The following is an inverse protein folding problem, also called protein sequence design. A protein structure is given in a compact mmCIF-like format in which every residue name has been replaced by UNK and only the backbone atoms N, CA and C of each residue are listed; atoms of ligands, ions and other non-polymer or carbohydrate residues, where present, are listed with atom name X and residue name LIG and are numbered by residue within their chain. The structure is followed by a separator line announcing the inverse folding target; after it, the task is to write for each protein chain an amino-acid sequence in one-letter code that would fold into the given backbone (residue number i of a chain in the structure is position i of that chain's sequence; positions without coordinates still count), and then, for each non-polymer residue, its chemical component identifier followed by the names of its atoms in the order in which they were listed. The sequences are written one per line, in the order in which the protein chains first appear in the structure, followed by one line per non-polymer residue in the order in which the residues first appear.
data_IF_811704301136
#
_entry.id   IF_811704301136
#
_cell.length_a   1.000
_cell.length_b   1.000
_cell.length_c   1.000
_cell.angle_alpha   90.00
_cell.angle_beta   90.00
_cell.angle_gamma   90.00
#
_symmetry.space_group_name_H-M   'P 1'
#
loop_
_entity.id
_entity.type
_entity.pdbx_description
1 polymer ?
#
# COMPACT_ATOMS: atom_id res chain seq x y z
N UNK A 1 -24.37 -17.00 -1.73
CA UNK A 1 -23.40 -16.04 -1.55
C UNK A 1 -23.92 -14.86 -1.70
N UNK A 2 -23.34 -13.61 -0.86
CA UNK A 2 -24.45 -12.57 -0.69
C UNK A 2 -23.97 -11.25 -1.48
N UNK A 3 -25.54 -10.86 -1.97
CA UNK A 3 -25.99 -10.15 -3.35
C UNK A 3 -24.64 -8.70 -2.90
N UNK A 4 -24.60 -8.36 -1.76
CA UNK A 4 -23.91 -7.16 -1.95
C UNK A 4 -22.01 -7.25 -1.99
N UNK A 5 -22.44 -8.51 -1.55
CA UNK A 5 -20.46 -8.83 -2.29
C UNK A 5 -20.17 -8.91 -3.57
N UNK A 6 -21.40 -9.94 -4.25
CA UNK A 6 -21.15 -9.54 -5.87
C UNK A 6 -21.51 -8.02 -6.32
N UNK A 7 -22.08 -7.29 -6.05
CA UNK A 7 -21.80 -6.20 -6.82
C UNK A 7 -20.34 -5.20 -6.15
N UNK A 8 -20.11 -5.43 -5.04
CA UNK A 8 -18.66 -4.84 -5.12
C UNK A 8 -17.46 -5.33 -5.53
N UNK A 9 -17.21 -6.56 -6.07
CA UNK A 9 -16.47 -7.55 -6.71
C UNK A 9 -16.66 -7.06 -8.33
N UNK A 10 -18.02 -6.48 -8.43
CA UNK A 10 -18.34 -6.18 -10.08
C UNK A 10 -17.82 -4.65 -10.38
N UNK A 11 -18.41 -3.72 -9.38
CA UNK A 11 -18.07 -2.64 -8.95
C UNK A 11 -15.99 -2.20 -9.04
N UNK A 12 -15.92 -3.14 -8.43
CA UNK A 12 -14.27 -3.17 -8.32
C UNK A 12 -13.56 -3.49 -9.67
N UNK A 13 -14.30 -4.46 -10.29
CA UNK A 13 -13.46 -4.96 -11.51
C UNK A 13 -14.32 -3.92 -12.75
N UNK A 14 -15.20 -3.57 -12.93
CA UNK A 14 -15.45 -2.37 -13.91
C UNK A 14 -15.19 -1.03 -13.89
N UNK A 15 -14.85 -0.45 -12.71
CA UNK A 15 -13.89 0.46 -12.56
C UNK A 15 -12.58 0.53 -12.77
N UNK A 16 -12.05 -0.32 -13.18
CA UNK A 16 -10.53 -0.38 -13.55
C UNK A 16 -10.34 0.54 -14.27
N UNK A 17 -11.69 0.67 -15.31
CA UNK A 17 -10.94 1.31 -16.56
C UNK A 17 -11.80 3.19 -16.31
N UNK A 18 -11.76 2.80 -15.58
CA UNK A 18 -13.17 4.45 -15.24
C UNK A 18 -13.94 4.44 -14.45
N UNK A 19 -14.99 5.42 -14.81
CA UNK A 19 -16.15 5.54 -14.52
C UNK A 19 -17.42 4.94 -15.19
N UNK A 20 -18.45 3.95 -14.42
CA UNK A 20 -18.88 2.76 -15.07
C UNK A 20 -20.74 3.43 -14.93
N UNK A 21 -21.65 2.71 -15.87
CA UNK A 21 -22.77 2.98 -15.84
C UNK A 21 -23.63 2.08 -15.20
N UNK A 22 -24.53 2.49 -14.34
CA UNK A 22 -25.22 1.54 -13.82
C UNK A 22 -25.74 0.37 -14.12
N UNK A 23 -26.09 0.49 -15.56
CA UNK A 23 -26.43 -0.67 -16.66
C UNK A 23 -25.49 -1.95 -17.02
N UNK A 24 -24.16 -1.04 -16.44
CA UNK A 24 -23.03 -2.02 -16.61
C UNK A 24 -22.98 -3.20 -15.52
N UNK A 25 -23.27 -2.71 -14.56
CA UNK A 25 -23.06 -3.07 -12.99
C UNK A 25 -24.34 -4.14 -13.21
N UNK A 26 -26.07 -4.08 -13.70
CA UNK A 26 -26.76 -4.43 -14.16
C UNK A 26 -26.35 -6.30 -14.94
N UNK A 27 -25.86 -5.85 -16.12
CA UNK A 27 -25.43 -6.73 -17.18
C UNK A 27 -24.04 -7.61 -16.56
N UNK A 28 -23.44 -7.34 -15.21
CA UNK A 28 -22.52 -7.74 -15.22
C UNK A 28 -22.74 -8.83 -14.01
N UNK A 29 -23.32 -8.56 -13.23
CA UNK A 29 -24.08 -9.34 -11.69
C UNK A 29 -25.53 -10.12 -11.96
N UNK A 30 -26.63 -9.55 -13.38
CA UNK A 30 -27.55 -10.08 -13.65
C UNK A 30 -28.50 -9.79 -12.50
N UNK A 31 -28.53 -9.34 -11.48
CA UNK A 31 -29.63 -8.88 -10.51
C UNK A 31 -30.54 -7.54 -11.03
N UNK A 32 -31.36 -8.12 -9.98
CA UNK A 32 -33.01 -6.90 -10.57
C UNK A 32 -31.89 -5.70 -10.57
N UNK A 33 -32.37 -4.36 -11.15
CA UNK A 33 -32.53 -2.97 -11.29
C UNK A 33 -32.82 -1.90 -10.00
N UNK A 34 -33.67 -2.72 -9.18
CA UNK A 34 -34.29 -1.89 -8.10
C UNK A 34 -32.56 -2.34 -6.51
N UNK A 35 -32.68 -3.33 -6.42
CA UNK A 35 -31.89 -4.51 -6.14
C UNK A 35 -30.36 -3.64 -6.18
N UNK A 36 -29.92 -3.43 -7.16
CA UNK A 36 -28.77 -2.63 -7.48
C UNK A 36 -28.56 -1.04 -6.89
N UNK A 37 -29.66 -0.71 -7.48
CA UNK A 37 -29.71 0.91 -6.89
C UNK A 37 -30.14 0.92 -5.26
N UNK A 38 -30.99 0.01 -4.57
CA UNK A 38 -30.53 0.38 -3.46
C UNK A 38 -28.99 -0.18 -2.67
N UNK A 39 -28.43 -0.91 -3.02
CA UNK A 39 -27.08 -0.93 -3.07
C UNK A 39 -26.62 -0.07 -3.25
N UNK A 40 -26.63 0.45 -4.37
CA UNK A 40 -25.23 1.87 -5.09
C UNK A 40 -25.75 2.57 -4.28
N UNK A 41 -27.26 2.96 -3.61
CA UNK A 41 -27.62 3.82 -2.45
C UNK A 41 -26.57 4.08 -1.21
N UNK A 42 -26.73 2.88 -0.74
CA UNK A 42 -26.07 2.22 0.53
C UNK A 42 -24.98 2.80 0.37
N UNK A 43 -23.97 2.12 -0.65
CA UNK A 43 -22.50 2.35 -0.67
C UNK A 43 -22.21 3.81 -0.88
N UNK A 44 -22.93 5.12 -1.48
CA UNK A 44 -23.03 6.33 -1.71
C UNK A 44 -23.06 6.60 -0.05
N UNK A 45 -23.73 6.26 0.42
CA UNK A 45 -24.24 6.98 1.96
C UNK A 45 -23.04 6.41 3.22
N UNK A 46 -22.38 5.26 2.32
CA UNK A 46 -20.89 4.82 3.23
C UNK A 46 -19.92 5.79 2.46
N UNK A 47 -19.82 6.64 1.97
CA UNK A 47 -19.02 7.54 1.03
C UNK A 47 -18.07 6.27 0.06
N UNK A 48 -18.11 5.26 -0.59
CA UNK A 48 -17.47 4.37 -1.04
C UNK A 48 -17.91 4.47 -2.43
N UNK A 49 -19.03 5.15 -2.95
CA UNK A 49 -18.73 6.01 -4.47
C UNK A 49 -19.54 7.19 -4.19
N UNK A 50 -19.59 7.82 -5.87
CA UNK A 50 -20.14 8.67 -5.83
C UNK A 50 -21.07 8.77 -7.39
N UNK A 51 -22.59 8.75 -7.12
CA UNK A 51 -23.28 8.58 -8.42
C UNK A 51 -23.75 9.91 -8.85
N UNK A 52 -23.53 10.43 -10.52
CA UNK A 52 -23.58 11.31 -10.84
C UNK A 52 -23.84 10.92 -12.12
N UNK A 53 -25.55 11.46 -12.37
CA UNK A 53 -26.10 11.16 -13.65
C UNK A 53 -26.24 10.09 -14.69
N UNK A 54 -26.72 8.74 -13.44
CA UNK A 54 -26.33 7.43 -13.84
C UNK A 54 -24.72 6.46 -13.94
N UNK A 55 -24.01 8.06 -13.60
CA UNK A 55 -22.65 7.02 -13.99
C UNK A 55 -22.28 6.87 -12.18
N UNK A 56 -21.47 6.02 -12.43
CA UNK A 56 -20.51 5.24 -11.18
C UNK A 56 -19.46 5.75 -11.04
N UNK A 57 -19.28 6.87 -9.94
CA UNK A 57 -17.18 7.08 -10.18
C UNK A 57 -17.36 6.91 -9.27
N UNK A 58 -15.75 6.14 -8.96
CA UNK A 58 -14.91 5.79 -7.69
C UNK A 58 -13.25 6.43 -7.83
N UNK A 59 -13.13 7.10 -6.66
CA UNK A 59 -11.56 7.73 -6.54
C UNK A 59 -10.97 6.37 -6.11
N UNK A 60 -9.20 6.83 -6.23
CA UNK A 60 -8.16 5.58 -5.90
C UNK A 60 -8.75 5.43 -4.38
N UNK A 61 -8.88 6.48 -3.30
CA UNK A 61 -9.12 6.14 -1.79
C UNK A 61 -10.46 5.13 -1.46
N UNK A 62 -11.37 5.36 -2.32
CA UNK A 62 -12.63 4.95 -2.22
C UNK A 62 -12.58 3.73 -2.93
N UNK A 63 -12.03 3.16 -4.13
CA UNK A 63 -11.70 2.04 -4.29
C UNK A 63 -10.88 1.30 -3.58
N UNK A 64 -10.32 1.61 -2.68
CA UNK A 64 -9.30 0.69 -1.54
C UNK A 64 -10.78 0.45 -0.45
N UNK A 65 -11.26 1.27 0.07
CA UNK A 65 -12.15 0.90 0.90
C UNK A 65 -13.42 0.06 0.49
N UNK A 66 -14.15 0.22 -1.14
CA UNK A 66 -14.31 -0.97 -1.48
C UNK A 66 -14.20 -1.80 -1.62
N UNK A 67 -12.95 -2.12 -1.97
CA UNK A 67 -12.10 -3.46 -1.39
C UNK A 67 -12.36 -3.91 -0.14
N UNK A 68 -11.69 -3.61 0.56
CA UNK A 68 -11.81 -3.59 2.26
C UNK A 68 -13.19 -4.18 2.76
N UNK A 69 -14.18 -3.33 2.32
CA UNK A 69 -15.72 -3.53 2.40
C UNK A 69 -16.01 -5.50 1.39
N UNK A 70 -15.45 -5.28 0.49
CA UNK A 70 -15.80 -6.66 -0.10
C UNK A 70 -15.56 -7.71 0.51
N UNK A 71 -13.77 -7.44 1.16
CA UNK A 71 -13.34 -9.08 2.28
C UNK A 71 -14.02 -8.77 2.79
N UNK A 72 -14.30 -7.73 3.83
CA UNK A 72 -14.93 -7.94 5.09
C UNK A 72 -16.42 -8.83 5.02
N UNK A 73 -16.95 -8.69 3.79
CA UNK A 73 -18.37 -9.45 3.47
C UNK A 73 -17.93 -10.79 2.92
N UNK A 74 -16.96 -11.22 3.34
CA UNK A 74 -16.34 -12.34 2.82
C UNK A 74 -15.89 -13.24 0.94
N UNK A 75 -15.59 -12.03 0.57
CA UNK A 75 -14.95 -11.91 -0.63
C UNK A 75 -13.78 -12.70 -0.55
N UNK A 76 -13.25 -13.47 -1.08
CA UNK A 76 -11.61 -14.09 -1.54
C UNK A 76 -11.00 -12.68 -1.76
N UNK A 77 -9.66 -12.74 -1.05
CA UNK A 77 -8.72 -11.79 -1.47
C UNK A 77 -8.43 -11.82 -2.39
N UNK A 78 -7.58 -12.73 -2.92
CA UNK A 78 -7.31 -12.96 -3.92
C UNK A 78 -7.61 -12.28 -5.31
N UNK A 79 -9.15 -12.60 -5.19
CA UNK A 79 -9.89 -12.00 -6.09
C UNK A 79 -10.27 -10.41 -6.19
N UNK A 80 -10.30 -10.05 -4.82
CA UNK A 80 -10.38 -9.00 -4.77
C UNK A 80 -9.13 -7.44 -5.30
N UNK A 81 -8.20 -8.32 -4.61
CA UNK A 81 -6.71 -8.10 -4.84
C UNK A 81 -6.38 -7.81 -6.49
N UNK A 82 -6.64 -8.74 -7.10
CA UNK A 82 -6.61 -9.07 -8.72
C UNK A 82 -7.23 -7.59 -9.57
N UNK A 83 -7.86 -6.54 -8.94
CA UNK A 83 -8.94 -5.47 -9.69
C UNK A 83 -8.61 -4.27 -9.06
N UNK A 84 -7.54 -4.18 -8.00
CA UNK A 84 -6.91 -3.41 -7.71
C UNK A 84 -5.83 -2.82 -8.61
N UNK A 85 -5.20 -1.35 -8.79
CA UNK A 85 -4.22 -1.30 -9.74
C UNK A 85 -3.07 -0.77 -8.77
N UNK A 86 -2.21 -0.92 -9.04
CA UNK A 86 -0.40 -0.95 -8.85
C UNK A 86 -0.69 0.79 -7.89
N UNK A 87 -0.77 1.81 -7.98
CA UNK A 87 -0.94 2.52 -7.40
C UNK A 87 -1.64 3.50 -6.30
N UNK A 88 -2.98 2.43 -6.66
CA UNK A 88 -4.18 2.12 -5.39
C UNK A 88 -3.41 1.12 -4.02
N UNK A 89 -2.19 0.84 -4.34
CA UNK A 89 -1.48 -0.18 -3.21
C UNK A 89 -0.25 0.62 -2.67
N UNK A 90 0.53 1.77 -3.73
CA UNK A 90 0.90 2.63 -2.91
C UNK A 90 0.34 4.01 -2.03
N UNK A 91 -0.90 4.30 -2.49
CA UNK A 91 -1.34 5.36 -2.35
C UNK A 91 -1.84 5.09 -0.53
N UNK A 92 -2.45 3.33 -0.44
CA UNK A 92 -2.47 2.36 0.61
C UNK A 92 -1.24 2.60 1.43
N UNK A 93 0.01 2.78 1.33
CA UNK A 93 1.01 2.38 2.13
C UNK A 93 1.14 4.03 2.77
N UNK A 94 0.95 4.57 1.72
CA UNK A 94 1.23 6.22 2.14
C UNK A 94 0.58 6.53 3.11
N UNK A 95 -1.03 6.59 3.15
CA UNK A 95 -2.15 6.69 3.79
C UNK A 95 -1.94 5.73 5.03
N UNK A 96 -1.62 4.65 5.18
CA UNK A 96 -1.22 3.90 6.43
C UNK A 96 -0.13 5.00 7.55
N UNK A 97 0.98 4.50 7.05
CA UNK A 97 1.86 5.67 7.33
C UNK A 97 1.81 7.07 7.99
N UNK A 98 0.90 7.76 7.25
CA UNK A 98 0.31 9.01 7.84
C UNK A 98 -0.59 8.88 9.19
N UNK A 99 -1.45 7.74 8.81
CA UNK A 99 -2.48 7.62 10.05
C UNK A 99 -1.44 6.81 11.08
N UNK A 100 -0.26 6.42 11.05
CA UNK A 100 0.53 6.54 12.43
C UNK A 100 1.37 7.57 13.08
N UNK A 101 1.32 8.76 12.52
CA UNK A 101 2.10 10.03 12.18
C UNK A 101 3.16 9.99 11.45
N UNK A 102 3.56 9.19 10.62
CA UNK A 102 5.00 9.10 9.77
C UNK A 102 4.60 10.84 8.74
N UNK A 103 6.20 11.54 8.15
CA UNK A 103 5.75 12.10 7.13
C UNK A 103 6.07 11.49 6.08
N UNK A 104 5.53 11.66 4.84
CA UNK A 104 5.30 10.53 4.20
C UNK A 104 6.14 10.83 2.71
N UNK A 105 6.96 10.40 1.88
CA UNK A 105 7.16 10.85 0.06
C UNK A 105 6.92 9.54 -0.46
N UNK A 106 6.09 9.72 -1.67
CA UNK A 106 5.96 8.81 -2.53
C UNK A 106 6.98 8.74 -3.62
N UNK A 107 6.67 7.46 -4.31
CA UNK A 107 7.79 7.52 -5.55
C UNK A 107 9.24 8.19 -5.16
N UNK A 108 9.91 8.02 -4.58
CA UNK A 108 11.41 8.62 -3.88
C UNK A 108 12.63 8.22 -4.90
N UNK A 109 12.87 8.84 -5.88
CA UNK A 109 13.84 9.15 -6.62
C UNK A 109 15.34 9.74 -6.52
N UNK A 110 16.02 8.84 -6.34
CA UNK A 110 17.66 9.21 -5.89
C UNK A 110 18.63 9.16 -6.56
N UNK A 111 19.99 9.07 -6.69
CA UNK A 111 21.09 8.73 -7.24
C UNK A 111 22.60 8.18 -5.97
N UNK A 112 22.89 7.34 -5.90
CA UNK A 112 24.04 7.02 -5.20
C UNK A 112 24.65 5.84 -6.29
N UNK A 113 26.41 6.48 -6.12
CA UNK A 113 27.14 5.49 -6.52
C UNK A 113 27.03 5.67 -8.51
N UNK A 114 26.79 6.62 -8.87
CA UNK A 114 26.19 6.38 -10.05
C UNK A 114 25.27 6.12 -10.75
N UNK A 115 24.23 5.00 -9.86
CA UNK A 115 23.20 4.42 -10.25
C UNK A 115 21.82 5.05 -9.77
N UNK A 116 21.01 4.92 -10.57
CA UNK A 116 19.15 5.18 -10.34
C UNK A 116 18.40 4.58 -9.64
N UNK A 117 18.20 5.20 -8.39
CA UNK A 117 17.54 4.08 -7.25
C UNK A 117 15.97 4.63 -7.37
N UNK A 118 14.52 4.16 -6.63
CA UNK A 118 13.75 4.34 -6.24
C UNK A 118 13.27 3.40 -5.19
N UNK A 119 12.56 4.02 -4.24
CA UNK A 119 11.79 3.58 -3.37
C UNK A 119 10.29 3.78 -3.18
N UNK A 120 9.06 3.23 -3.42
CA UNK A 120 7.87 3.29 -3.52
C UNK A 120 7.09 4.02 -2.35
N UNK A 121 7.38 3.91 -1.29
CA UNK A 121 6.97 4.83 -0.26
C UNK A 121 7.55 5.01 1.19
N UNK A 122 7.92 6.02 1.54
CA UNK A 122 9.00 6.23 2.88
C UNK A 122 8.30 6.93 3.44
N UNK A 123 8.44 6.53 4.71
CA UNK A 123 7.69 7.03 6.12
C UNK A 123 8.63 7.35 7.03
N UNK A 124 8.85 8.63 7.77
CA UNK A 124 9.26 8.91 8.69
C UNK A 124 8.88 9.61 9.94
N UNK A 125 9.51 8.54 10.73
CA UNK A 125 9.23 9.13 12.22
C UNK A 125 9.94 9.13 13.53
N UNK A 126 10.30 9.35 13.93
CA UNK A 126 11.71 9.40 14.87
C UNK A 126 12.17 8.62 15.78
N UNK A 127 12.51 7.70 15.72
CA UNK A 127 13.97 7.46 15.28
C UNK A 127 13.81 6.79 13.78
N UNK A 128 12.57 6.47 13.55
CA UNK A 128 12.27 5.56 12.08
C UNK A 128 12.17 5.88 10.89
N UNK A 129 13.14 5.10 9.60
CA UNK A 129 12.36 5.77 8.41
C UNK A 129 12.49 4.22 7.92
N UNK A 130 10.86 4.30 7.86
CA UNK A 130 10.23 2.94 6.95
C UNK A 130 10.23 3.25 5.34
N UNK A 131 11.02 2.16 4.71
CA UNK A 131 10.98 2.64 3.41
C UNK A 131 10.38 0.74 2.71
N UNK A 132 8.96 1.15 2.26
CA UNK A 132 8.50 0.04 1.62
C UNK A 132 8.15 -0.19 0.08
N UNK A 133 8.30 -1.43 -0.15
CA UNK A 133 8.38 -1.64 -1.27
C UNK A 133 7.17 -1.97 -1.88
N UNK A 134 6.32 -1.90 -2.49
CA UNK A 134 5.17 -2.63 -2.87
C UNK A 134 5.13 -3.31 -4.08
N UNK A 135 4.56 -4.84 -4.02
CA UNK A 135 4.61 -5.62 -4.73
C UNK A 135 3.33 -6.26 -4.55
N UNK A 136 2.33 -6.09 -6.10
CA UNK A 136 1.51 -6.72 -6.41
C UNK A 136 2.07 -8.14 -6.93
N UNK A 137 1.47 -9.14 -6.09
CA UNK A 137 1.99 -10.42 -6.13
C UNK A 137 0.92 -11.03 -5.13
N UNK A 138 0.04 -12.14 -5.87
CA UNK A 138 -0.64 -13.82 -4.56
C UNK A 138 0.21 -14.65 -4.45
N UNK A 139 0.82 -14.64 -4.94
CA UNK A 139 1.96 -16.13 -4.78
C UNK A 139 3.38 -15.94 -5.18
N UNK A 140 4.39 -16.01 -4.67
CA UNK A 140 5.47 -15.53 -5.44
C UNK A 140 6.33 -17.04 -4.62
N UNK A 141 7.51 -17.29 -5.86
CA UNK A 141 8.37 -18.36 -5.45
C UNK A 141 9.34 -18.05 -4.39
N UNK A 142 9.58 -18.90 -3.61
CA UNK A 142 10.84 -18.62 -2.70
C UNK A 142 12.17 -17.81 -3.05
N UNK A 143 12.32 -18.36 -4.34
CA UNK A 143 13.52 -17.95 -4.93
C UNK A 143 13.16 -16.33 -5.51
N UNK A 144 12.22 -15.58 -5.96
CA UNK A 144 11.57 -14.58 -6.22
C UNK A 144 11.54 -13.55 -5.29
N UNK A 145 11.00 -14.27 -3.94
CA UNK A 145 11.06 -13.33 -2.51
C UNK A 145 12.26 -13.19 -1.98
N UNK A 146 13.42 -13.72 -2.37
CA UNK A 146 14.83 -13.61 -1.79
C UNK A 146 15.27 -12.58 -3.05
N UNK A 147 15.65 -12.61 -4.06
CA UNK A 147 15.83 -11.68 -4.95
C UNK A 147 14.86 -10.17 -4.63
N UNK A 148 13.36 -10.18 -4.42
CA UNK A 148 12.84 -8.74 -4.33
C UNK A 148 13.38 -8.40 -2.53
N UNK A 149 13.69 -9.22 -1.45
CA UNK A 149 14.10 -8.80 -0.19
C UNK A 149 15.54 -8.73 -0.29
N UNK A 150 15.93 -8.73 -1.48
CA UNK A 150 17.74 -8.38 -1.33
C UNK A 150 17.57 -7.19 -2.16
N UNK A 151 16.91 -7.04 -3.30
CA UNK A 151 16.89 -6.04 -3.74
C UNK A 151 16.10 -4.33 -2.68
N UNK A 152 15.66 -4.28 -2.09
CA UNK A 152 14.49 -3.97 -1.25
C UNK A 152 15.64 -3.07 -0.31
N UNK A 153 16.58 -4.37 0.58
CA UNK A 153 17.84 -4.12 1.25
C UNK A 153 19.01 -3.11 0.68
N UNK A 154 18.97 -3.44 -0.63
CA UNK A 154 20.11 -2.56 -1.34
C UNK A 154 19.76 -1.02 -1.66
N UNK A 155 18.51 -1.04 -1.74
CA UNK A 155 17.90 0.22 -2.27
C UNK A 155 17.57 1.36 -1.13
N UNK A 156 17.14 0.64 0.17
CA UNK A 156 17.68 1.18 1.84
C UNK A 156 19.07 1.69 2.35
N UNK A 157 19.74 0.30 1.75
CA UNK A 157 21.08 0.73 2.30
C UNK A 157 21.39 2.21 1.16
N UNK A 158 21.48 2.17 -0.08
CA UNK A 158 21.79 3.07 -0.95
C UNK A 158 21.47 4.42 -0.37
N UNK A 159 19.98 4.33 0.23
CA UNK A 159 19.28 5.67 0.99
C UNK A 159 20.10 6.37 1.79
N UNK A 160 20.20 5.65 3.10
CA UNK A 160 20.68 5.52 4.47
C UNK A 160 22.58 6.24 3.83
N UNK A 161 22.91 5.55 3.25
CA UNK A 161 24.50 5.88 2.63
C UNK A 161 24.58 7.61 1.71
N UNK A 162 23.13 7.44 1.03
CA UNK A 162 23.62 8.65 0.18
C UNK A 162 23.14 10.11 1.24
N UNK A 163 22.53 9.79 2.57
CA UNK A 163 22.22 11.00 3.14
C UNK A 163 23.19 11.35 4.18
N UNK A 164 23.77 12.89 4.41
CA UNK A 164 22.64 13.64 3.95
C UNK A 164 22.37 14.01 2.20
N UNK A 165 21.98 14.45 1.48
CA UNK A 165 21.97 14.82 0.16
C UNK A 165 20.85 16.30 -0.09
N UNK A 166 22.11 17.24 -0.51
CA UNK A 166 21.32 18.52 -0.55
C UNK A 166 19.88 18.43 -1.61
N UNK A 167 19.89 17.57 -2.41
CA UNK A 167 18.74 17.16 -3.27
C UNK A 167 18.03 16.65 -2.90
N UNK A 168 17.78 15.86 -1.48
CA UNK A 168 16.43 14.79 -0.44
C UNK A 168 16.59 15.70 0.37
N UNK A 169 14.72 16.26 0.35
CA UNK A 169 14.45 16.74 1.70
C UNK A 169 13.32 15.75 2.26
N UNK A 170 14.82 14.82 3.12
CA UNK A 170 13.81 13.72 3.83
C UNK A 170 14.07 14.18 5.85
N UNK A 171 13.01 14.46 6.43
CA UNK A 171 12.40 14.77 7.54
C UNK A 171 13.80 14.30 8.33
N UNK A 172 14.04 12.95 8.46
CA UNK A 172 15.36 12.38 9.45
C UNK A 172 16.62 12.77 9.06
N UNK A 173 16.61 13.83 8.02
CA UNK A 173 17.92 14.71 8.08
C UNK A 173 18.27 15.91 9.18
N UNK A 174 17.37 15.93 9.81
CA UNK A 174 17.13 17.16 10.98
C UNK A 174 17.13 16.27 12.36
N UNK A 175 17.68 15.15 12.39
CA UNK A 175 18.18 13.99 13.28
C UNK A 175 19.03 13.91 13.73
N UNK A 176 19.32 13.55 14.89
CA UNK A 176 20.98 13.29 14.90
C UNK A 176 21.01 11.91 14.70
N UNK A 177 20.26 10.77 14.73
CA UNK A 177 19.92 9.67 13.77
C UNK A 177 18.84 9.21 13.44
N UNK A 178 18.86 8.31 12.29
CA UNK A 178 17.82 7.66 11.86
C UNK A 178 18.27 6.05 11.83
N UNK A 179 16.91 4.97 12.02
CA UNK A 179 17.25 3.88 11.74
C UNK A 179 16.02 3.34 10.40
N UNK A 180 16.81 2.82 9.13
CA UNK A 180 16.49 2.97 8.36
C UNK A 180 15.62 1.42 8.14
N UNK A 181 14.29 1.23 8.04
CA UNK A 181 13.97 -0.04 7.86
C UNK A 181 13.38 -0.74 6.37
N UNK A 182 13.83 -1.56 6.00
CA UNK A 182 13.20 -1.99 4.64
C UNK A 182 12.12 -2.66 4.72
N UNK A 183 11.02 -2.88 4.48
CA UNK A 183 9.41 -3.59 4.28
C UNK A 183 9.01 -3.98 3.02
N UNK A 184 8.90 -5.02 2.68
CA UNK A 184 8.46 -5.44 1.39
C UNK A 184 6.61 -5.63 1.54
N UNK A 185 5.66 -4.69 0.97
CA UNK A 185 4.82 -4.54 1.17
C UNK A 185 3.89 -6.11 -0.20
N UNK A 186 3.11 -6.65 0.67
CA UNK A 186 2.66 -7.42 -0.02
C UNK A 186 0.99 -7.23 -0.80
N UNK A 187 0.41 -8.07 -1.51
CA UNK A 187 -1.15 -7.86 -1.70
C UNK A 187 -1.60 -8.59 -0.69
N UNK A 188 -1.28 -10.01 -0.54
CA UNK A 188 -1.26 -11.16 -0.08
C UNK A 188 -0.86 -11.56 1.15
N UNK A 189 -1.13 -12.28 2.14
CA UNK A 189 0.35 -13.17 3.00
C UNK A 189 0.60 -13.91 2.20
N UNK A 190 1.99 -13.87 2.43
CA UNK A 190 3.40 -14.34 1.93
C UNK A 190 3.30 -15.85 2.90
N UNK A 191 3.73 -16.70 2.41
CA UNK A 191 4.31 -17.98 3.12
C UNK A 191 5.22 -17.61 4.37
N UNK A 192 6.11 -16.14 4.23
CA UNK A 192 7.03 -16.17 5.16
C UNK A 192 6.55 -14.48 5.68
N UNK A 193 6.72 -14.86 7.21
CA UNK A 193 6.06 -13.34 7.73
C UNK A 193 7.89 -12.22 7.50
N UNK A 194 9.04 -12.65 7.53
CA UNK A 194 9.97 -12.12 7.30
C UNK A 194 10.82 -13.04 6.94
N UNK A 195 12.02 -12.56 5.76
CA UNK A 195 12.77 -13.29 5.17
C UNK A 195 14.17 -12.61 5.56
N UNK A 196 15.31 -12.67 6.05
CA UNK A 196 16.56 -12.54 6.62
C UNK A 196 16.33 -11.09 7.53
N UNK A 197 15.47 -11.10 8.14
CA UNK A 197 15.03 -10.19 9.81
C UNK A 197 14.17 -9.14 8.70
N UNK A 198 13.96 -9.20 7.27
CA UNK A 198 13.27 -8.27 6.54
C UNK A 198 11.76 -8.18 6.48
N UNK A 199 11.14 -7.45 7.01
CA UNK A 199 8.75 -7.91 7.01
C UNK A 199 8.42 -7.79 5.56
N UNK A 200 7.52 -9.00 5.64
CA UNK A 200 6.94 -8.91 4.31
C UNK A 200 5.68 -8.88 4.71
N UNK A 201 5.03 -7.69 4.82
CA UNK A 201 3.57 -7.11 5.35
C UNK A 201 2.59 -7.41 4.26
N UNK A 202 1.43 -8.19 4.53
CA UNK A 202 0.27 -8.39 4.09
C UNK A 202 -0.22 -6.99 4.51
N UNK A 203 -1.21 -6.28 3.22
CA UNK A 203 -1.50 -4.72 3.34
C UNK A 203 -2.41 -4.79 4.26
N UNK A 204 -3.74 -5.73 4.82
CA UNK A 204 -4.23 -5.51 5.40
C UNK A 204 -3.98 -5.81 6.68
N UNK A 205 -2.86 -6.28 6.78
CA UNK A 205 -2.08 -5.77 7.93
C UNK A 205 -1.19 -4.89 8.42
N UNK A 206 -0.89 -3.90 7.48
CA UNK A 206 -0.33 -2.81 7.18
C UNK A 206 -0.28 -2.01 8.79
N UNK A 207 -1.43 -1.65 8.60
CA UNK A 207 -1.84 -0.67 9.70
C UNK A 207 -1.07 -1.49 11.32
N UNK A 208 -1.53 -2.41 11.80
CA UNK A 208 -0.99 -3.43 12.79
C UNK A 208 0.48 -3.26 13.04
N UNK A 209 0.78 -3.32 12.37
CA UNK A 209 2.28 -4.05 11.61
C UNK A 209 3.15 -1.88 11.98
N UNK A 210 2.72 -1.28 11.10
CA UNK A 210 3.34 -0.20 12.02
C UNK A 210 2.79 0.63 13.43
N UNK A 211 1.49 0.32 14.13
CA UNK A 211 2.07 0.67 14.81
C UNK A 211 2.52 -0.42 16.33
N UNK A 212 3.15 -1.85 15.74
CA UNK A 212 4.23 -2.36 16.63
C UNK A 212 5.09 -2.24 16.38
N UNK A 213 5.45 -1.57 15.08
CA UNK A 213 7.25 -1.51 14.44
C UNK A 213 8.05 -0.58 15.47
N UNK A 214 7.55 0.31 16.51
CA UNK A 214 8.38 0.39 17.43
C UNK A 214 9.04 -0.26 18.38
N UNK A 215 8.01 -1.42 19.13
CA UNK A 215 8.53 -1.84 19.73
C UNK A 215 9.47 -3.41 19.51
N UNK A 216 9.71 -4.05 18.26
CA UNK A 216 10.37 -4.76 17.41
C UNK A 216 11.20 -4.55 16.41
N UNK A 217 11.29 -3.03 16.36
CA UNK A 217 12.33 -2.45 15.34
C UNK A 217 13.95 -3.50 15.54
N UNK A 218 13.92 -3.84 17.18
CA UNK A 218 15.66 -4.14 17.07
C UNK A 218 15.77 -5.86 16.69
N UNK A 219 14.65 -6.34 16.38
CA UNK A 219 14.55 -7.77 15.84
C UNK A 219 14.55 -7.50 14.47
N UNK A 220 14.72 -6.75 13.91
CA UNK A 220 14.31 -6.10 12.26
C UNK A 220 15.61 -6.26 11.75
N UNK A 221 15.54 -6.25 10.36
CA UNK A 221 16.62 -5.67 9.62
C UNK A 221 17.17 -4.29 9.52
N UNK A 222 17.65 -3.05 9.82
CA UNK A 222 17.71 -1.94 9.70
C UNK A 222 19.39 -1.43 9.46
N UNK A 223 19.28 -0.02 9.15
CA UNK A 223 20.85 0.60 8.50
C UNK A 223 20.63 1.49 9.38
N UNK A 224 21.37 1.69 10.55
CA UNK A 224 21.95 3.29 11.27
C UNK A 224 21.90 4.03 10.60
N UNK A 225 21.66 5.52 10.35
CA UNK A 225 22.69 6.49 9.80
C UNK A 225 23.17 7.66 11.19
N UNK A 226 23.80 7.80 11.30
CA UNK A 226 24.33 9.49 12.17
C UNK A 226 24.37 10.36 11.31
N UNK A 227 23.64 11.25 11.75
CA UNK A 227 23.85 12.85 11.02
C UNK A 227 24.41 14.16 11.72
N UNK A 228 25.61 14.26 11.49
CA UNK A 228 26.27 15.14 12.03
C UNK A 228 25.95 16.42 11.58
N UNK A 229 25.17 17.84 12.54
CA UNK A 229 24.88 18.45 12.47
C UNK A 229 26.20 19.45 13.08
N UNK A 230 26.64 19.89 11.71
CA UNK A 230 27.80 21.52 11.98
C UNK A 230 27.04 22.45 12.69
N UNK A 231 27.14 22.71 13.98
CA UNK A 231 26.42 23.92 14.79
C UNK A 231 27.14 25.07 13.97
#
# INVERSE_FOLDING_TARGET
MSVEREVLISLLRLTQSGDVLIDDVNNATRLPRDVIRDLLEKFQNEELLNLQSGAIKISRDKRFRLAAKAISTGADVERVSAFLRWQEFEDMAAAALERNDYSVIENLHFKHEGRRWEIDVVGCKKPLVVCIDCKHWSRVAPSALKRIVEAQVQRVRALADSLPNINLELECTKWDKAKFVPVVLSLMQARFKFYNNVPIVPVLQLQDFLSQLPAYTESLRYFLKEFTHLG
#
